data_IF_146146543193
#
_entry.id   IF_146146543193
#
_cell.length_a   1.000
_cell.length_b   1.000
_cell.length_c   1.000
_cell.angle_alpha   90.00
_cell.angle_beta   90.00
_cell.angle_gamma   90.00
#
_symmetry.space_group_name_H-M   'P 1'
#
loop_
_entity.id
_entity.type
_entity.pdbx_description
1 polymer ?
#
# COMPACT_ATOMS: atom_id res chain seq x y z
N UNK A 1 -17.54 27.66 -21.73
CA UNK A 1 -17.34 28.33 -20.12
C UNK A 1 -18.45 29.11 -19.56
N UNK A 2 -19.37 28.70 -19.57
CA UNK A 2 -20.70 29.00 -18.03
C UNK A 2 -20.80 27.83 -17.64
N UNK A 3 -19.89 26.69 -17.49
CA UNK A 3 -20.87 25.41 -16.50
C UNK A 3 -19.75 24.82 -15.45
N UNK A 4 -18.47 25.43 -15.93
CA UNK A 4 -17.27 25.07 -15.32
C UNK A 4 -17.46 25.71 -13.94
N UNK A 5 -17.89 26.92 -13.42
CA UNK A 5 -17.57 27.66 -11.99
C UNK A 5 -19.16 26.75 -11.08
N UNK A 6 -20.43 26.56 -11.85
CA UNK A 6 -21.52 25.70 -10.99
C UNK A 6 -20.93 24.42 -10.97
N UNK A 7 -20.34 23.49 -11.88
CA UNK A 7 -19.81 22.07 -10.91
C UNK A 7 -19.09 22.44 -10.35
N UNK A 8 -17.98 23.69 -10.45
CA UNK A 8 -17.22 23.73 -9.06
C UNK A 8 -17.93 23.80 -7.87
N UNK A 9 -18.91 24.39 -7.90
CA UNK A 9 -19.29 25.01 -6.61
C UNK A 9 -20.77 23.88 -6.24
N UNK A 10 -20.71 23.00 -7.41
CA UNK A 10 -21.67 21.35 -6.63
C UNK A 10 -20.42 20.82 -6.19
N UNK A 11 -19.40 20.47 -7.02
CA UNK A 11 -18.49 19.26 -6.15
C UNK A 11 -17.67 20.05 -4.47
N UNK A 12 -17.83 21.29 -4.57
CA UNK A 12 -18.16 22.26 -3.11
C UNK A 12 -18.73 21.32 -2.40
N UNK A 13 -20.18 21.68 -2.85
CA UNK A 13 -21.70 21.66 -1.98
C UNK A 13 -21.16 19.54 -1.69
N UNK A 14 -21.19 18.95 -3.02
CA UNK A 14 -21.16 17.32 -2.36
C UNK A 14 -19.83 17.05 -1.32
N UNK A 15 -18.86 17.78 -1.32
CA UNK A 15 -17.71 17.46 -0.05
C UNK A 15 -18.34 18.39 0.86
N UNK A 16 -18.97 19.94 1.02
CA UNK A 16 -19.73 19.89 2.76
C UNK A 16 -20.65 18.85 3.02
N UNK A 17 -21.04 17.69 2.21
CA UNK A 17 -22.30 17.11 2.39
C UNK A 17 -21.71 15.97 2.98
N UNK A 18 -20.35 15.65 2.69
CA UNK A 18 -19.57 14.37 3.30
C UNK A 18 -19.33 13.03 1.82
N UNK A 19 -20.05 13.75 1.41
CA UNK A 19 -20.08 13.29 -0.50
C UNK A 19 -18.30 12.95 -1.15
N UNK A 20 -17.27 12.54 -0.74
CA UNK A 20 -16.21 12.87 -0.78
C UNK A 20 -15.74 12.18 -2.59
N UNK A 21 -16.54 11.09 -2.17
CA UNK A 21 -16.11 10.43 -3.79
C UNK A 21 -16.61 10.95 -5.11
N UNK A 22 -17.86 11.31 -5.24
CA UNK A 22 -18.41 12.50 -6.00
C UNK A 22 -17.88 13.79 -6.13
N UNK A 23 -17.46 14.64 -4.95
CA UNK A 23 -16.43 15.55 -4.85
C UNK A 23 -15.33 15.38 -5.98
N UNK A 24 -14.74 14.50 -5.38
CA UNK A 24 -13.47 14.05 -6.02
C UNK A 24 -13.56 13.74 -7.62
N UNK A 25 -14.47 13.23 -7.88
CA UNK A 25 -14.99 12.89 -9.45
C UNK A 25 -14.82 13.94 -9.98
N UNK A 26 -15.80 15.36 -9.65
CA UNK A 26 -16.17 16.63 -10.37
C UNK A 26 -14.91 17.15 -10.45
N UNK A 27 -14.07 17.72 -9.30
CA UNK A 27 -12.88 18.18 -9.16
C UNK A 27 -11.98 17.63 -9.53
N UNK A 28 -11.43 16.53 -10.04
CA UNK A 28 -11.12 15.69 -11.31
C UNK A 28 -11.24 15.99 -12.42
N UNK A 29 -12.31 16.48 -13.11
CA UNK A 29 -12.34 16.76 -14.52
C UNK A 29 -12.33 18.17 -14.43
N UNK A 30 -12.61 18.51 -13.55
CA UNK A 30 -12.59 20.20 -13.63
C UNK A 30 -10.98 21.05 -13.60
N UNK A 31 -9.80 19.68 -13.38
CA UNK A 31 -8.67 20.02 -13.52
C UNK A 31 -8.35 19.54 -14.03
N UNK A 32 -8.76 18.64 -15.16
CA UNK A 32 -8.18 18.21 -16.37
C UNK A 32 -7.30 18.65 -17.36
N UNK A 33 -7.50 19.85 -17.80
CA UNK A 33 -7.17 21.01 -18.46
C UNK A 33 -6.26 22.20 -17.55
N UNK A 34 -5.07 21.74 -17.69
CA UNK A 34 -4.13 22.79 -16.82
C UNK A 34 -4.05 24.00 -17.55
N UNK A 35 -4.52 24.87 -18.03
CA UNK A 35 -4.82 26.15 -18.67
C UNK A 35 -6.26 26.65 -17.95
N UNK A 36 -7.20 26.04 -17.42
CA UNK A 36 -8.56 26.64 -16.96
C UNK A 36 -7.83 27.47 -15.51
N UNK A 37 -8.34 28.13 -15.39
CA UNK A 37 -8.16 28.98 -14.12
C UNK A 37 -9.23 28.44 -12.78
N UNK A 38 -9.69 27.04 -12.85
CA UNK A 38 -9.79 26.04 -12.04
C UNK A 38 -9.46 24.71 -11.93
N UNK A 39 -8.25 25.25 -12.58
CA UNK A 39 -7.36 24.18 -12.45
C UNK A 39 -6.24 23.39 -11.10
N UNK A 40 -6.25 24.39 -10.93
CA UNK A 40 -5.58 24.60 -9.35
C UNK A 40 -6.42 24.62 -7.98
N UNK A 41 -7.10 25.67 -8.03
CA UNK A 41 -8.19 25.44 -6.89
C UNK A 41 -8.83 23.92 -6.92
N UNK A 42 -9.30 23.23 -8.26
CA UNK A 42 -9.82 21.95 -8.31
C UNK A 42 -9.03 21.11 -8.24
N UNK A 43 -7.58 21.06 -8.31
CA UNK A 43 -6.52 19.82 -7.84
C UNK A 43 -6.43 19.85 -6.50
N UNK A 44 -6.87 21.10 -5.59
CA UNK A 44 -6.22 21.54 -4.03
C UNK A 44 -7.89 20.63 -3.70
N UNK A 45 -8.77 20.85 -3.84
CA UNK A 45 -9.85 20.71 -3.61
C UNK A 45 -9.93 19.07 -3.78
N UNK A 46 -9.59 18.22 -4.69
CA UNK A 46 -9.21 16.87 -4.83
C UNK A 46 -8.68 16.68 -3.67
N UNK A 47 -7.20 16.95 -3.87
CA UNK A 47 -7.05 16.54 -2.41
C UNK A 47 -7.66 16.59 -1.21
N UNK A 48 -8.31 17.78 -1.16
CA UNK A 48 -8.94 17.74 0.52
C UNK A 48 -10.03 16.03 0.58
N UNK A 49 -10.77 16.34 -0.89
CA UNK A 49 -11.72 15.25 -0.98
C UNK A 49 -11.11 13.72 -0.72
N UNK A 50 -10.00 13.52 -1.46
CA UNK A 50 -9.11 12.28 -1.16
C UNK A 50 -8.57 12.15 0.20
N UNK A 51 -8.11 13.14 1.05
CA UNK A 51 -8.03 13.17 2.42
C UNK A 51 -8.61 12.92 2.73
N UNK A 52 -10.36 13.19 3.18
CA UNK A 52 -11.13 12.86 4.21
C UNK A 52 -12.01 11.30 3.77
N UNK A 53 -11.22 10.83 2.65
CA UNK A 53 -11.14 9.37 2.19
C UNK A 53 -10.44 8.52 2.65
N UNK A 54 -9.54 9.05 3.37
CA UNK A 54 -8.20 8.55 3.85
C UNK A 54 -7.51 7.68 2.23
N UNK A 55 -7.45 8.16 1.40
CA UNK A 55 -6.89 8.39 0.08
C UNK A 55 -6.08 8.99 0.14
N UNK A 56 -4.85 9.06 1.34
CA UNK A 56 -3.43 10.01 1.68
C UNK A 56 -2.62 10.15 0.27
N UNK A 57 -2.45 8.61 -0.91
CA UNK A 57 -1.47 8.79 -1.61
C UNK A 57 -1.92 9.59 -2.79
N UNK A 58 -3.12 9.43 -2.89
CA UNK A 58 -3.89 10.54 -3.86
C UNK A 58 -4.20 12.01 -3.78
N UNK A 59 -4.57 12.39 -2.58
CA UNK A 59 -4.38 13.33 -1.93
C UNK A 59 -2.78 14.37 -1.81
N UNK A 60 -1.89 13.86 -2.03
CA UNK A 60 -0.74 13.90 -1.94
C UNK A 60 -0.07 14.11 -3.72
N UNK A 61 -1.18 13.43 -4.60
CA UNK A 61 -0.88 13.99 -5.95
C UNK A 61 -1.44 14.93 -6.25
N UNK A 62 -2.66 15.02 -6.05
CA UNK A 62 -3.82 16.40 -6.27
C UNK A 62 -2.99 17.76 -5.70
N UNK A 63 -2.74 17.71 -4.33
CA UNK A 63 -1.69 18.65 -3.88
C UNK A 63 -0.52 19.09 -4.53
N UNK A 64 0.41 18.38 -5.10
CA UNK A 64 1.70 18.40 -5.81
C UNK A 64 1.01 19.39 -7.01
N UNK A 65 -0.09 18.41 -7.77
CA UNK A 65 -0.56 19.34 -9.10
C UNK A 65 -0.58 20.37 -9.14
N UNK A 66 -1.93 20.59 -7.94
CA UNK A 66 -1.55 22.66 -7.52
C UNK A 66 -1.32 23.22 -7.62
N UNK A 67 0.27 22.25 -6.40
CA UNK A 67 1.43 23.57 -6.53
C UNK A 67 2.21 23.62 -7.70
N UNK A 68 2.00 22.85 -8.88
CA UNK A 68 2.68 22.78 -9.93
C UNK A 68 2.44 23.95 -10.51
N UNK A 69 1.05 24.44 -10.51
CA UNK A 69 0.23 25.21 -11.23
C UNK A 69 0.54 26.97 -10.48
N UNK A 70 -0.15 26.23 -8.72
CA UNK A 70 0.32 27.49 -8.16
C UNK A 70 1.33 27.32 -7.15
N UNK A 71 2.92 27.78 -7.49
CA UNK A 71 3.57 27.28 -6.21
C UNK A 71 3.55 28.07 -4.89
N UNK A 72 3.20 29.20 -4.94
CA UNK A 72 3.02 29.94 -4.14
C UNK A 72 1.19 29.68 -2.62
N UNK A 73 1.16 28.83 -3.07
CA UNK A 73 -0.44 28.08 -2.38
C UNK A 73 0.45 27.43 -1.08
N UNK A 74 -0.10 28.72 0.04
CA UNK A 74 0.47 28.03 0.98
C UNK A 74 -0.22 26.90 1.97
N UNK A 75 -1.77 27.13 1.48
CA UNK A 75 -2.49 25.73 2.14
C UNK A 75 -2.65 25.00 1.43
N UNK A 76 -2.52 24.29 0.21
CA UNK A 76 -2.07 23.23 -0.68
C UNK A 76 -0.66 22.65 -0.16
N UNK A 77 0.48 23.42 0.61
CA UNK A 77 1.71 23.24 1.10
C UNK A 77 1.69 22.37 2.31
N UNK A 78 0.88 23.27 2.99
CA UNK A 78 0.33 22.41 4.51
C UNK A 78 -0.36 21.52 4.56
N UNK A 79 -1.21 21.29 3.50
CA UNK A 79 -2.11 20.15 3.43
C UNK A 79 -1.53 18.54 2.85
N UNK A 80 -0.32 18.96 1.70
CA UNK A 80 0.31 18.35 1.24
C UNK A 80 1.45 17.35 2.66
N UNK A 81 1.74 18.60 3.56
CA UNK A 81 2.71 17.87 5.01
C UNK A 81 1.73 17.16 5.46
N UNK A 82 0.42 17.51 5.56
CA UNK A 82 -0.52 16.55 6.48
C UNK A 82 -0.30 15.46 5.63
N UNK A 83 -1.05 15.68 4.66
CA UNK A 83 -1.30 14.12 3.51
C UNK A 83 -0.46 12.97 4.30
N UNK A 84 0.85 14.02 3.98
CA UNK A 84 2.32 12.87 4.09
C UNK A 84 2.38 12.53 5.19
N UNK A 85 1.68 12.97 6.35
CA UNK A 85 2.29 12.74 8.02
C UNK A 85 1.21 11.23 8.33
N UNK A 86 -0.44 11.79 7.56
CA UNK A 86 -1.49 10.59 7.70
C UNK A 86 -1.16 9.21 7.07
N UNK A 87 -0.26 9.43 6.14
CA UNK A 87 0.19 8.23 4.96
C UNK A 87 1.14 7.46 5.78
N UNK A 88 2.25 8.26 6.73
CA UNK A 88 3.01 7.30 6.99
C UNK A 88 2.37 6.37 8.83
N UNK A 89 1.69 7.53 9.10
CA UNK A 89 0.52 7.02 10.35
C UNK A 89 -0.33 5.36 9.50
N UNK A 90 -0.83 5.90 9.04
CA UNK A 90 -1.39 4.73 8.11
C UNK A 90 -0.53 3.45 8.17
N UNK A 91 0.57 3.75 7.06
CA UNK A 91 1.71 2.88 7.10
C UNK A 91 1.98 1.99 8.62
N UNK A 92 2.43 2.72 9.38
CA UNK A 92 3.01 2.41 11.08
C UNK A 92 1.66 1.29 11.51
N UNK A 93 0.64 2.15 11.08
CA UNK A 93 -0.50 1.33 11.94
C UNK A 93 -1.04 -0.05 11.58
N UNK A 94 -0.67 0.09 9.79
CA UNK A 94 -0.75 -1.23 9.08
C UNK A 94 0.18 -2.01 10.06
N UNK A 95 1.65 -1.92 10.31
CA UNK A 95 2.67 -2.82 9.97
C UNK A 95 2.78 -2.85 12.29
N UNK A 96 1.97 -2.16 12.85
CA UNK A 96 1.41 -3.00 14.35
C UNK A 96 0.56 -3.66 14.39
N UNK A 97 -0.38 -3.58 13.00
CA UNK A 97 -1.49 -4.64 13.20
C UNK A 97 -0.91 -5.60 13.01
N UNK A 98 -0.57 -5.74 12.21
CA UNK A 98 0.32 -7.23 11.65
C UNK A 98 1.05 -7.81 12.92
N UNK A 99 2.08 -7.24 13.14
CA UNK A 99 2.77 -7.72 14.28
C UNK A 99 2.23 -8.27 15.27
N UNK A 100 0.88 -7.28 15.72
CA UNK A 100 -0.07 -8.03 17.08
C UNK A 100 -0.58 -9.48 16.54
N UNK A 101 -1.10 -9.54 15.58
CA UNK A 101 -1.53 -11.05 14.87
C UNK A 101 -0.49 -12.11 14.75
N UNK A 102 0.56 -11.85 14.38
CA UNK A 102 1.76 -12.52 14.38
C UNK A 102 2.09 -12.85 16.00
N UNK A 103 1.48 -12.16 17.40
CA UNK A 103 1.31 -12.52 18.49
C UNK A 103 0.49 -13.50 19.31
N UNK A 104 -0.89 -13.03 18.65
CA UNK A 104 -2.21 -13.65 18.58
C UNK A 104 -2.00 -15.43 19.16
N UNK A 105 -1.58 -15.35 17.01
CA UNK A 105 -1.25 -17.05 16.90
C UNK A 105 -0.26 -17.54 17.54
N UNK A 106 0.81 -16.90 18.19
CA UNK A 106 1.31 -17.67 19.35
C UNK A 106 0.85 -18.40 20.46
N UNK A 107 0.20 -17.78 21.37
CA UNK A 107 -0.74 -17.37 22.46
C UNK A 107 -2.02 -18.61 22.21
N UNK A 108 -2.10 -19.58 20.75
CA UNK A 108 -3.33 -20.33 20.64
C UNK A 108 -2.34 -21.78 20.84
N UNK A 109 -1.24 -21.91 21.62
CA UNK A 109 -0.74 -23.51 21.51
C UNK A 109 -1.51 -24.26 22.72
N UNK A 110 -2.49 -25.17 22.58
CA UNK A 110 -3.29 -25.78 23.55
C UNK A 110 -2.51 -25.95 25.03
N UNK A 111 -2.41 -26.08 25.64
CA UNK A 111 -2.32 -26.26 26.84
C UNK A 111 -2.46 -27.59 27.27
N UNK A 112 -1.37 -28.68 27.06
CA UNK A 112 -1.62 -29.82 27.60
C UNK A 112 -2.23 -29.78 29.08
N UNK A 113 -3.17 -30.91 29.31
CA UNK A 113 -3.56 -31.31 30.26
C UNK A 113 -2.28 -32.24 31.04
N UNK A 114 -1.48 -31.21 32.25
CA UNK A 114 -0.71 -32.06 33.00
C UNK A 114 -1.00 -33.54 33.97
N UNK A 115 -1.38 -34.39 33.06
CA UNK A 115 -1.59 -35.32 33.58
C UNK A 115 -0.23 -36.24 34.68
N UNK A 116 -0.75 -36.11 36.18
CA UNK A 116 0.25 -36.82 36.94
C UNK A 116 -0.29 -38.23 36.95
N UNK A 117 0.29 -39.41 36.72
CA UNK A 117 0.95 -40.58 36.93
C UNK A 117 1.85 -41.50 36.47
N UNK A 118 2.67 -42.26 37.56
CA UNK A 118 3.37 -43.25 37.87
C UNK A 118 3.18 -44.57 36.97
N UNK A 119 4.47 -44.88 36.29
CA UNK A 119 4.01 -46.54 36.29
C UNK A 119 5.17 -47.26 34.64
N UNK A 120 6.14 -47.07 35.60
CA UNK A 120 7.48 -48.36 34.55
C UNK A 120 6.86 -48.83 32.93
N UNK A 121 7.44 -49.17 32.02
CA UNK A 121 8.06 -50.87 31.85
C UNK A 121 8.56 -49.99 30.03
N UNK A 122 9.90 -49.84 30.35
CA UNK A 122 10.90 -50.54 29.66
C UNK A 122 10.35 -50.88 27.68
N UNK A 123 11.41 -50.34 26.91
CA UNK A 123 11.49 -51.68 25.44
C UNK A 123 12.32 -50.32 25.01
N UNK A 124 13.77 -51.23 24.59
CA UNK A 124 14.97 -50.68 23.93
C UNK A 124 14.69 -50.52 22.29
N UNK A 125 15.51 -49.84 20.98
CA UNK A 125 16.27 -49.80 20.83
C UNK A 125 16.42 -48.91 19.59
N UNK A 126 17.50 -48.56 18.99
CA UNK A 126 18.04 -47.83 17.92
C UNK A 126 18.21 -46.45 18.61
N UNK A 127 19.73 -46.17 18.77
CA UNK A 127 20.39 -45.03 19.01
C UNK A 127 20.20 -44.03 18.20
N UNK A 128 19.12 -43.48 17.49
CA UNK A 128 19.10 -42.34 17.52
C UNK A 128 19.28 -40.77 17.80
N UNK A 129 20.51 -40.29 18.25
CA UNK A 129 21.12 -39.17 18.65
C UNK A 129 19.30 -38.16 17.91
N UNK A 130 19.30 -37.48 19.48
CA UNK A 130 18.20 -36.72 19.05
C UNK A 130 18.88 -35.76 18.69
N UNK A 131 18.24 -35.44 17.21
CA UNK A 131 18.28 -34.04 16.63
C UNK A 131 18.16 -33.17 17.50
N UNK A 132 19.38 -32.06 17.53
CA UNK A 132 18.61 -30.83 18.75
C UNK A 132 17.48 -30.10 18.13
N UNK A 133 16.55 -29.60 19.02
CA UNK A 133 15.23 -29.11 19.25
C UNK A 133 15.24 -28.27 17.59
N UNK A 134 14.38 -28.63 16.83
CA UNK A 134 14.29 -27.31 15.55
C UNK A 134 13.81 -26.32 16.20
N UNK A 135 14.32 -25.01 15.92
CA UNK A 135 14.58 -23.83 16.10
C UNK A 135 12.96 -23.40 15.55
N UNK A 136 12.24 -22.64 16.03
CA UNK A 136 10.83 -22.13 15.70
C UNK A 136 11.07 -21.90 14.14
N UNK A 137 12.02 -21.00 13.40
CA UNK A 137 12.21 -20.77 12.30
C UNK A 137 12.27 -22.06 11.33
N UNK A 138 12.79 -23.19 11.73
CA UNK A 138 12.91 -24.46 11.09
C UNK A 138 11.97 -25.34 11.15
N UNK A 139 10.87 -25.16 11.85
CA UNK A 139 9.13 -25.57 12.44
C UNK A 139 8.68 -24.58 11.16
N UNK A 140 8.58 -23.50 10.89
CA UNK A 140 8.37 -22.80 9.59
C UNK A 140 8.26 -22.97 8.30
N UNK A 141 9.91 -23.45 8.32
CA UNK A 141 10.24 -23.55 6.99
C UNK A 141 9.96 -24.71 6.77
N UNK A 142 9.89 -25.72 7.37
CA UNK A 142 9.38 -27.42 6.71
C UNK A 142 8.13 -27.60 6.61
N UNK A 143 7.28 -26.51 7.26
CA UNK A 143 5.52 -26.17 7.07
C UNK A 143 5.65 -25.40 6.08
N UNK A 144 6.33 -24.61 5.59
CA UNK A 144 6.16 -23.81 4.40
C UNK A 144 6.45 -25.03 3.17
N UNK A 145 7.51 -25.84 3.55
CA UNK A 145 7.88 -26.53 2.31
C UNK A 145 6.89 -28.09 2.62
N UNK A 146 6.10 -28.39 3.27
CA UNK A 146 4.97 -29.40 3.08
C UNK A 146 3.48 -28.69 2.41
N UNK A 147 3.48 -27.37 3.06
CA UNK A 147 2.61 -26.77 1.90
C UNK A 147 2.95 -26.74 0.40
N UNK A 148 4.17 -26.41 0.31
CA UNK A 148 4.58 -25.27 -1.11
C UNK A 148 5.70 -26.18 -2.26
N UNK A 149 5.55 -27.35 -1.42
CA UNK A 149 7.06 -27.82 -1.91
C UNK A 149 8.48 -27.30 -1.78
N UNK A 150 8.10 -26.15 -1.54
CA UNK A 150 9.60 -24.86 -1.49
C UNK A 150 10.24 -24.67 -0.62
N UNK A 151 11.50 -24.75 0.00
CA UNK A 151 11.96 -23.82 1.15
C UNK A 151 11.19 -22.56 0.84
N UNK A 152 11.56 -21.83 2.03
CA UNK A 152 10.89 -20.48 2.15
C UNK A 152 11.50 -19.24 1.72
N UNK A 153 13.37 -19.48 2.01
CA UNK A 153 14.07 -18.79 1.74
C UNK A 153 13.75 -19.02 -0.20
N UNK A 154 13.78 -19.91 -0.35
CA UNK A 154 13.69 -19.95 -2.11
C UNK A 154 12.30 -19.16 -2.98
N UNK A 155 11.63 -19.34 -2.30
CA UNK A 155 9.92 -19.08 -2.26
C UNK A 155 10.11 -17.11 -2.20
N UNK A 156 10.41 -16.93 -1.53
CA UNK A 156 11.06 -15.53 -1.43
C UNK A 156 12.09 -14.79 -2.33
N UNK A 157 13.24 -15.41 -2.86
CA UNK A 157 14.01 -15.49 -3.84
C UNK A 157 12.99 -15.31 -5.20
N UNK A 158 12.19 -16.25 -5.48
CA UNK A 158 11.25 -16.28 -6.53
C UNK A 158 10.88 -14.92 -6.40
N UNK A 159 9.67 -14.88 -5.54
CA UNK A 159 8.81 -13.52 -5.36
C UNK A 159 9.85 -12.35 -5.84
N UNK A 160 10.69 -11.99 -5.11
CA UNK A 160 11.92 -10.83 -5.60
C UNK A 160 12.25 -10.87 -6.86
N UNK A 161 12.80 -11.74 -7.23
CA UNK A 161 12.72 -12.36 -8.84
C UNK A 161 11.80 -11.84 -9.99
N UNK A 162 10.51 -11.73 -9.62
CA UNK A 162 9.46 -11.49 -10.16
C UNK A 162 9.35 -10.36 -10.35
N UNK A 163 9.43 -9.83 -9.13
CA UNK A 163 8.85 -8.10 -8.57
C UNK A 163 10.08 -7.37 -9.19
N UNK A 164 11.39 -8.01 -9.49
CA UNK A 164 12.50 -6.98 -10.15
C UNK A 164 12.32 -7.33 -12.07
N UNK A 165 11.74 -8.71 -12.35
CA UNK A 165 11.15 -8.67 -13.91
C UNK A 165 10.47 -7.70 -14.35
N UNK A 166 9.10 -7.48 -13.36
CA UNK A 166 8.19 -6.82 -13.78
C UNK A 166 8.15 -5.08 -13.48
N UNK A 167 9.35 -4.62 -12.70
CA UNK A 167 10.00 -3.36 -13.07
C UNK A 167 10.28 -3.26 -13.99
N UNK A 168 11.79 -4.26 -14.44
CA UNK A 168 12.40 -4.22 -15.57
C UNK A 168 11.59 -4.25 -17.03
N UNK A 169 10.67 -5.17 -17.14
CA UNK A 169 9.49 -4.58 -18.41
C UNK A 169 8.47 -3.63 -17.96
N UNK A 170 8.27 -2.85 -16.89
CA UNK A 170 7.46 -1.36 -16.66
C UNK A 170 8.25 -0.85 -17.42
N UNK A 171 9.86 -0.51 -17.00
CA UNK A 171 10.76 0.46 -17.01
C UNK A 171 11.22 0.47 -18.47
N UNK A 172 11.28 -0.88 -19.45
CA UNK A 172 10.93 -1.08 -20.92
C UNK A 172 10.35 -0.90 -21.65
N UNK A 173 9.03 -0.85 -21.20
CA UNK A 173 7.20 -0.54 -21.63
C UNK A 173 7.42 1.28 -21.73
N UNK A 174 8.16 1.78 -20.45
CA UNK A 174 8.12 3.40 -20.86
C UNK A 174 9.14 3.88 -21.14
N UNK A 175 10.25 3.31 -21.39
CA UNK A 175 11.27 3.03 -22.75
C UNK A 175 10.87 3.50 -24.11
N UNK A 176 9.96 2.42 -24.27
CA UNK A 176 9.44 1.74 -25.58
C UNK A 176 8.71 2.79 -26.11
N UNK A 177 7.30 3.41 -25.07
CA UNK A 177 6.69 4.61 -25.29
C UNK A 177 7.22 6.04 -25.34
N UNK A 178 8.21 6.13 -24.78
CA UNK A 178 9.08 7.82 -25.22
C UNK A 178 10.11 7.60 -26.54
N UNK A 179 10.33 6.63 -26.69
CA UNK A 179 10.99 6.32 -28.28
C UNK A 179 9.97 6.31 -29.08
N UNK A 180 8.92 5.93 -29.20
CA UNK A 180 7.71 5.98 -30.01
C UNK A 180 6.84 7.47 -30.01
N UNK A 181 7.52 8.35 -28.85
CA UNK A 181 7.17 9.60 -28.95
C UNK A 181 8.03 10.79 -29.65
N UNK A 182 10.00 10.42 -30.02
CA UNK A 182 10.60 10.74 -30.76
C UNK A 182 10.65 10.84 -31.87
N UNK A 183 10.60 9.41 -32.29
CA UNK A 183 10.21 9.16 -33.94
C UNK A 183 9.02 9.95 -34.67
N UNK A 184 8.00 10.42 -33.87
CA UNK A 184 6.73 10.81 -34.41
C UNK A 184 7.40 12.15 -34.22
N UNK A 185 8.34 12.88 -34.80
CA UNK A 185 8.39 14.58 -34.67
C UNK A 185 9.56 14.56 -35.77
N UNK A 186 10.22 13.78 -36.52
CA UNK A 186 10.65 14.05 -37.73
C UNK A 186 9.76 14.11 -39.19
N UNK A 187 8.71 15.28 -38.90
CA UNK A 187 8.38 16.04 -40.76
C UNK A 187 7.87 17.41 -40.34
#
# INVERSE_FOLDING_TARGET
PQDARGRFNLADGLYKNGKFEEAATLFRSLGEDPGSFLASPSRFNLGNALYQKQDYRGAIQAYRDALRLSPDDLDARRNLELALRALKEQEEQKKRQQNQQDQKDQDKKPSKPQDQKSGDQQKKDQTSRPEPPKSPEQKQDERFRQETGMPKERAMQLLDALQQNEKAEQKKLLQAKRAEKKGTKDW
#
